data_IF_234815856518
#
_entry.id   IF_234815856518
#
_cell.length_a   1.000
_cell.length_b   1.000
_cell.length_c   1.000
_cell.angle_alpha   90.00
_cell.angle_beta   90.00
_cell.angle_gamma   90.00
#
_symmetry.space_group_name_H-M   'P 1'
#
loop_
_entity.id
_entity.type
_entity.pdbx_description
1 polymer ?
#
# COMPACT_ATOMS: atom_id res chain seq x y z
N UNK A 1 -19.99 -10.34 11.79
CA UNK A 1 -19.35 -10.09 10.68
C UNK A 1 -18.71 -11.88 10.70
N UNK A 2 -18.76 -12.43 8.86
CA UNK A 2 -18.26 -13.56 9.19
C UNK A 2 -15.77 -13.03 8.66
N UNK A 3 -15.18 -14.08 9.93
CA UNK A 3 -13.99 -13.40 9.46
C UNK A 3 -13.59 -14.38 8.45
N UNK A 4 -12.40 -13.39 7.68
CA UNK A 4 -12.21 -13.97 6.44
C UNK A 4 -9.89 -14.16 7.10
N UNK A 5 -10.01 -15.02 6.47
CA UNK A 5 -8.39 -15.13 6.29
C UNK A 5 -7.08 -14.53 5.33
N UNK A 6 -5.87 -14.17 5.88
CA UNK A 6 -5.44 -13.26 4.96
C UNK A 6 -4.52 -14.46 4.19
N UNK A 7 -4.90 -13.96 2.49
CA UNK A 7 -4.47 -15.09 1.61
C UNK A 7 -3.83 -15.06 0.09
N UNK A 8 -2.35 -15.09 0.34
CA UNK A 8 -1.93 -14.43 -1.09
C UNK A 8 -2.11 -14.66 -1.99
N UNK A 9 -2.30 -13.70 -3.33
CA UNK A 9 -2.84 -13.50 -4.21
C UNK A 9 -4.10 -13.45 -4.58
N UNK A 10 -4.69 -12.88 -3.56
CA UNK A 10 -6.38 -12.84 -2.93
C UNK A 10 -6.22 -11.21 -3.65
N UNK A 11 -7.31 -11.01 -4.24
CA UNK A 11 -8.03 -9.51 -4.33
C UNK A 11 -9.38 -8.72 -3.41
N UNK A 12 -8.46 -7.70 -2.95
CA UNK A 12 -9.32 -7.05 -1.81
C UNK A 12 -10.12 -6.28 -2.54
N UNK A 13 -11.46 -5.67 -2.52
CA UNK A 13 -12.05 -4.72 -2.70
C UNK A 13 -12.32 -3.82 -1.63
N UNK A 14 -12.29 -2.47 -2.18
CA UNK A 14 -11.97 -1.28 -1.40
C UNK A 14 -12.87 -0.30 -2.05
N UNK A 15 -14.20 -0.06 -1.06
CA UNK A 15 -15.04 0.89 -1.75
C UNK A 15 -14.61 2.10 -0.79
N UNK A 16 -14.22 2.97 -1.63
CA UNK A 16 -14.24 4.52 -1.45
C UNK A 16 -15.27 5.36 -1.49
N UNK A 17 -15.38 5.53 0.13
CA UNK A 17 -16.85 6.58 0.18
C UNK A 17 -18.16 6.09 -0.33
N UNK A 18 -18.59 4.68 -0.82
CA UNK A 18 -19.62 4.68 -1.17
C UNK A 18 -19.78 5.05 -2.95
N UNK A 19 -18.45 5.68 -3.43
CA UNK A 19 -18.65 6.49 -4.56
C UNK A 19 -18.17 5.55 -5.42
N UNK A 20 -16.85 5.20 -5.26
CA UNK A 20 -15.99 4.06 -6.42
C UNK A 20 -15.28 2.79 -5.86
N UNK A 21 -15.02 1.92 -6.05
CA UNK A 21 -14.16 1.08 -5.98
C UNK A 21 -12.65 1.16 -6.21
N UNK A 22 -11.72 0.66 -5.56
CA UNK A 22 -10.07 0.64 -6.44
C UNK A 22 -9.85 -1.19 -5.72
N UNK A 23 -8.96 -1.64 -6.23
CA UNK A 23 -8.84 -3.06 -5.91
C UNK A 23 -6.88 -3.12 -5.35
N UNK A 24 -6.86 -4.19 -4.33
CA UNK A 24 -5.57 -4.38 -4.60
C UNK A 24 -5.26 -5.88 -4.13
N UNK A 25 -3.98 -6.51 -4.06
CA UNK A 25 -3.61 -7.44 -3.82
C UNK A 25 -2.52 -8.18 -2.84
N UNK A 26 -3.11 -9.13 -1.93
CA UNK A 26 -2.36 -9.70 -0.91
C UNK A 26 -1.30 -10.24 -1.66
N UNK A 27 0.14 -9.50 -1.21
CA UNK A 27 1.53 -10.20 -1.56
C UNK A 27 1.91 -11.25 -0.68
N UNK A 28 3.40 -12.02 -1.45
CA UNK A 28 3.22 -13.09 -0.68
C UNK A 28 4.26 -12.93 0.31
N UNK A 29 4.72 -14.22 1.55
CA UNK A 29 5.11 -13.98 2.53
C UNK A 29 4.58 -12.94 3.56
N UNK A 30 3.56 -12.04 3.38
CA UNK A 30 3.16 -11.26 4.22
C UNK A 30 4.18 -9.84 4.20
N UNK A 31 5.01 -9.59 2.43
CA UNK A 31 5.29 -8.81 2.28
C UNK A 31 4.12 -7.21 1.76
N UNK A 32 2.97 -7.40 2.01
CA UNK A 32 2.30 -6.22 1.77
C UNK A 32 1.08 -6.62 1.00
N UNK A 33 0.56 -5.02 0.24
CA UNK A 33 -0.73 -5.35 -0.08
C UNK A 33 -0.16 -4.16 -1.45
N UNK A 34 -0.42 -4.66 -2.67
CA UNK A 34 -0.50 -3.58 -3.73
C UNK A 34 -1.69 -3.02 -4.19
N UNK A 35 -1.57 -1.66 -3.91
CA UNK A 35 -2.65 -1.08 -4.71
C UNK A 35 -2.90 -0.84 -5.87
N UNK A 36 -4.19 -0.82 -6.92
CA UNK A 36 -3.88 -0.79 -8.17
C UNK A 36 -4.28 1.07 -8.61
N UNK A 37 -3.67 0.92 -9.37
CA UNK A 37 -4.38 2.59 -9.74
C UNK A 37 -5.53 1.99 -11.05
N UNK A 38 -6.44 1.74 -10.47
CA UNK A 38 -7.61 1.13 -10.46
C UNK A 38 -9.01 1.78 -10.07
N UNK A 39 -9.78 2.43 -10.79
CA UNK A 39 -10.88 2.96 -10.65
C UNK A 39 -11.91 2.74 -10.98
N UNK A 40 -13.19 2.35 -10.44
CA UNK A 40 -14.28 2.18 -11.32
C UNK A 40 -15.63 2.41 -10.49
N UNK A 41 -16.85 2.41 -11.04
CA UNK A 41 -17.84 2.85 -10.56
C UNK A 41 -19.12 1.83 -9.98
N UNK A 42 -18.41 0.91 -10.49
CA UNK A 42 -19.21 -0.91 -10.45
C UNK A 42 -18.18 -1.72 -10.10
N UNK A 43 -18.50 -2.74 -9.47
CA UNK A 43 -17.64 -3.87 -9.07
C UNK A 43 -17.12 -4.51 -10.17
N UNK A 44 -15.81 -5.15 -9.81
CA UNK A 44 -15.07 -5.85 -11.55
C UNK A 44 -15.62 -7.36 -11.01
N UNK A 45 -16.07 -7.86 -11.91
CA UNK A 45 -16.41 -9.17 -12.38
C UNK A 45 -15.32 -9.96 -13.01
N UNK A 46 -14.06 -9.52 -13.77
CA UNK A 46 -13.08 -9.91 -14.13
C UNK A 46 -11.75 -9.37 -13.71
N UNK A 47 -10.84 -10.09 -12.54
CA UNK A 47 -9.96 -9.10 -11.93
C UNK A 47 -8.72 -9.25 -12.79
N UNK A 48 -8.40 -10.06 -14.02
CA UNK A 48 -6.89 -10.02 -14.82
C UNK A 48 -6.58 -8.61 -15.32
N UNK A 49 -8.22 -7.50 -15.69
CA UNK A 49 -7.82 -6.19 -15.30
C UNK A 49 -6.58 -5.97 -15.24
N UNK A 50 -6.55 -6.63 -13.71
CA UNK A 50 -5.97 -6.13 -12.60
C UNK A 50 -4.01 -6.15 -12.73
N UNK A 51 -3.75 -6.96 -14.00
CA UNK A 51 -2.53 -7.50 -13.96
C UNK A 51 -2.06 -6.64 -15.02
N UNK A 52 -2.65 -5.88 -15.79
CA UNK A 52 -1.55 -4.39 -16.22
C UNK A 52 -1.82 -3.20 -15.82
N UNK A 53 -2.76 -3.50 -14.43
CA UNK A 53 -3.05 -1.74 -14.06
C UNK A 53 -1.20 -1.66 -13.27
N UNK A 54 -1.33 -0.14 -13.17
CA UNK A 54 -0.15 0.68 -12.42
C UNK A 54 -0.76 0.22 -11.34
N UNK A 55 0.66 -0.02 -10.20
CA UNK A 55 0.44 -0.19 -8.72
C UNK A 55 0.65 1.38 -8.21
N UNK A 56 0.06 1.87 -7.15
CA UNK A 56 -0.20 3.29 -6.61
C UNK A 56 0.68 3.34 -5.65
N UNK A 57 0.83 2.04 -4.83
CA UNK A 57 1.78 2.06 -3.41
C UNK A 57 1.66 0.14 -3.22
N UNK A 58 2.79 0.03 -2.64
CA UNK A 58 2.59 -1.37 -1.60
C UNK A 58 2.82 -0.56 -0.22
N UNK A 59 1.93 -1.35 1.01
CA UNK A 59 2.05 -1.02 2.10
C UNK A 59 1.63 -1.91 3.26
N UNK A 60 2.02 -2.02 4.67
CA UNK A 60 1.54 -2.86 5.37
C UNK A 60 0.14 -2.41 6.35
N UNK A 61 -0.59 -3.26 5.93
CA UNK A 61 -1.84 -2.30 6.54
C UNK A 61 -2.30 -3.85 8.21
N UNK A 62 -2.70 -3.11 9.25
CA UNK A 62 -3.05 -3.79 10.64
C UNK A 62 -4.30 -5.07 9.50
N UNK A 63 -3.61 -6.23 10.25
CA UNK A 63 -4.58 -7.57 9.87
C UNK A 63 -6.20 -7.34 10.03
N UNK A 64 -6.36 -6.29 11.30
CA UNK A 64 -8.02 -6.47 11.25
C UNK A 64 -9.06 -6.06 10.04
N UNK A 65 -8.02 -4.83 9.67
CA UNK A 65 -8.87 -4.34 8.16
C UNK A 65 -9.20 -5.51 7.98
N UNK A 66 -8.43 -6.66 7.03
CA UNK A 66 -8.71 -7.60 6.65
C UNK A 66 -9.64 -8.89 6.76
N UNK A 67 -8.92 -9.18 8.26
CA UNK A 67 -9.86 -10.41 9.09
C UNK A 67 -11.03 -9.65 9.95
N UNK A 68 -11.23 -8.59 10.23
CA UNK A 68 -13.00 -8.65 10.49
C UNK A 68 -13.69 -7.74 9.02
N UNK A 69 -12.87 -7.99 7.74
CA UNK A 69 -13.78 -7.62 7.07
C UNK A 69 -14.04 -6.52 6.08
N UNK A 70 -13.62 -5.35 6.49
CA UNK A 70 -13.44 -3.91 6.09
C UNK A 70 -13.23 -4.15 4.78
N UNK A 71 -12.68 -4.65 4.10
CA UNK A 71 -11.92 -5.22 2.90
C UNK A 71 -12.09 -6.23 2.32
N UNK A 72 -13.18 -6.41 1.35
CA UNK A 72 -13.84 -7.86 0.90
C UNK A 72 -12.82 -8.50 0.30
N UNK A 73 -12.28 -9.96 0.28
CA UNK A 73 -11.69 -10.92 -0.60
C UNK A 73 -12.82 -11.09 -1.86
N UNK A 74 -12.42 -10.65 -3.04
CA UNK A 74 -13.65 -11.05 -3.65
C UNK A 74 -13.23 -11.28 -4.82
N UNK A 75 -11.81 -11.71 -5.36
CA UNK A 75 -11.62 -13.08 -5.81
C UNK A 75 -9.19 -13.90 -5.54
N UNK A 76 -9.24 -14.05 -6.41
CA UNK A 76 -7.82 -14.44 -6.60
C UNK A 76 -7.37 -14.57 -7.94
N UNK A 77 -6.20 -13.62 -8.45
CA UNK A 77 -5.30 -14.02 -9.09
C UNK A 77 -3.94 -14.40 -9.35
N UNK A 78 -2.96 -14.47 -9.92
CA UNK A 78 -1.60 -15.11 -9.92
C UNK A 78 -0.85 -13.45 -9.19
N UNK A 79 -0.24 -13.62 -8.65
CA UNK A 79 1.25 -12.49 -8.29
C UNK A 79 1.54 -11.77 -9.27
N UNK A 80 1.60 -10.76 -9.47
CA UNK A 80 2.27 -10.35 -10.73
C UNK A 80 3.92 -10.72 -10.50
N UNK A 81 4.64 -11.04 -11.42
CA UNK A 81 6.17 -11.16 -11.58
C UNK A 81 7.18 -10.01 -11.00
N UNK A 82 6.96 -9.19 -11.27
CA UNK A 82 6.79 -7.65 -10.91
C UNK A 82 6.86 -7.13 -8.87
N UNK A 83 5.75 -7.85 -8.51
CA UNK A 83 5.39 -8.05 -7.41
C UNK A 83 5.74 -9.33 -6.50
N UNK A 84 6.83 -9.83 -6.68
CA UNK A 84 7.12 -11.00 -6.26
C UNK A 84 8.38 -10.11 -4.84
N UNK A 85 9.08 -9.67 -5.62
CA UNK A 85 10.43 -8.69 -5.35
C UNK A 85 9.66 -7.06 -5.01
N UNK A 86 9.63 -7.28 -3.62
CA UNK A 86 9.43 -5.44 -3.32
C UNK A 86 10.54 -4.48 -3.14
N UNK A 87 10.36 -3.29 -3.26
CA UNK A 87 11.00 -2.13 -3.08
C UNK A 87 11.33 -1.79 -1.79
N UNK A 88 12.64 -1.55 -1.68
CA UNK A 88 13.27 -1.29 -0.49
C UNK A 88 12.20 0.04 -0.17
N UNK A 89 12.53 0.05 1.72
CA UNK A 89 11.60 1.13 2.71
C UNK A 89 12.73 1.60 3.22
N UNK A 90 12.09 2.89 3.77
CA UNK A 90 12.84 3.42 4.68
C UNK A 90 12.10 3.72 6.41
N UNK A 91 13.22 3.66 7.31
CA UNK A 91 13.11 3.63 8.60
C UNK A 91 13.55 5.01 8.74
N UNK A 92 12.73 5.81 9.84
CA UNK A 92 13.37 7.48 9.96
C UNK A 92 13.08 6.98 11.85
N UNK A 93 14.23 7.50 12.21
CA UNK A 93 14.91 7.29 13.88
C UNK A 93 13.57 8.43 14.65
N UNK A 94 12.72 8.30 15.47
CA UNK A 94 11.50 9.47 16.09
C UNK A 94 12.59 10.32 16.90
N UNK A 95 13.61 10.21 17.71
CA UNK A 95 14.06 10.53 18.67
C UNK A 95 15.56 11.50 17.77
N UNK A 96 15.98 10.96 16.90
CA UNK A 96 16.82 11.43 16.09
C UNK A 96 16.62 11.64 14.59
N UNK A 97 15.14 12.52 14.36
CA UNK A 97 14.71 12.69 12.79
C UNK A 97 15.75 12.73 11.53
N UNK A 98 16.93 13.10 11.68
CA UNK A 98 17.92 12.94 10.40
C UNK A 98 18.50 11.92 10.54
N UNK A 99 18.42 10.60 11.18
CA UNK A 99 18.96 9.87 10.96
C UNK A 99 18.40 8.78 10.86
N UNK A 100 18.27 7.76 9.62
CA UNK A 100 17.76 7.15 8.24
C UNK A 100 18.17 5.17 8.10
N UNK A 101 18.01 4.64 7.93
CA UNK A 101 17.70 3.22 7.96
C UNK A 101 16.81 2.80 6.36
N UNK A 102 17.75 2.13 5.78
CA UNK A 102 17.25 1.68 4.71
C UNK A 102 16.63 0.03 5.13
N UNK A 103 15.29 -0.06 4.65
CA UNK A 103 14.91 -1.87 5.41
C UNK A 103 14.64 -2.21 3.93
N UNK A 104 15.25 -3.83 3.89
CA UNK A 104 14.43 -4.78 2.57
C UNK A 104 13.80 -5.79 3.13
N UNK A 105 12.30 -5.30 2.82
CA UNK A 105 11.63 -6.11 3.07
C UNK A 105 11.39 -7.71 2.75
N UNK A 106 12.04 -7.75 1.94
CA UNK A 106 12.92 -9.58 1.44
C UNK A 106 13.26 -9.91 1.82
N UNK A 107 14.23 -9.64 3.02
CA UNK A 107 15.29 -10.21 3.44
C UNK A 107 15.47 -9.59 5.14
N UNK A 108 14.68 -8.47 5.29
CA UNK A 108 14.33 -8.10 7.20
C UNK A 108 15.95 -7.62 6.81
N UNK A 109 16.86 -7.42 6.43
CA UNK A 109 18.05 -6.27 6.44
C UNK A 109 17.52 -5.20 6.57
N UNK A 110 18.04 -4.44 7.52
CA UNK A 110 18.34 -2.38 7.98
C UNK A 110 19.86 -2.04 8.05
N UNK A 111 20.19 -0.84 7.42
CA UNK A 111 21.24 -0.94 7.35
C UNK A 111 21.29 1.02 7.23
N UNK A 112 21.82 1.36 7.50
CA UNK A 112 22.35 3.41 8.02
C UNK A 112 22.25 3.82 6.27
N UNK A 113 21.79 5.08 6.27
CA UNK A 113 21.40 5.22 4.74
C UNK A 113 21.32 6.99 5.29
N UNK A 114 21.61 7.81 4.01
CA UNK A 114 21.42 9.23 4.04
C UNK A 114 19.90 9.47 3.29
N UNK A 115 19.36 10.78 3.85
CA UNK A 115 18.24 11.47 3.45
C UNK A 115 17.86 11.30 1.67
N UNK A 116 18.97 11.60 1.14
CA UNK A 116 19.45 11.63 -0.30
C UNK A 116 18.65 10.29 -0.94
N UNK A 117 19.34 8.94 -0.34
CA UNK A 117 19.38 7.92 -0.87
C UNK A 117 17.85 7.17 -0.81
N UNK A 118 17.10 7.70 0.14
CA UNK A 118 15.48 7.43 0.46
C UNK A 118 14.61 7.89 -0.08
N UNK A 119 15.00 9.23 -1.00
CA UNK A 119 14.51 9.85 -1.74
C UNK A 119 13.51 9.06 -2.56
N UNK A 120 11.71 8.82 -2.32
CA UNK A 120 11.18 8.41 -3.06
C UNK A 120 10.97 6.85 -2.76
N UNK A 121 11.85 6.42 -1.62
CA UNK A 121 10.91 5.15 -1.27
C UNK A 121 9.68 5.23 0.03
N UNK A 122 8.88 4.47 -0.47
CA UNK A 122 8.17 4.51 1.01
C UNK A 122 8.07 4.12 2.35
N UNK A 123 8.04 4.82 3.02
CA UNK A 123 8.21 4.87 4.82
C UNK A 123 7.54 3.39 5.34
N UNK A 124 9.09 2.69 5.85
CA UNK A 124 8.27 1.28 6.32
C UNK A 124 7.32 1.65 7.79
N UNK A 125 6.14 1.50 7.66
CA UNK A 125 4.86 1.62 8.62
C UNK A 125 3.86 0.87 8.13
N UNK A 126 2.86 0.63 9.38
CA UNK A 126 1.50 -0.42 8.91
C UNK A 126 0.79 0.92 9.67
N UNK A 127 -0.72 0.75 8.34
CA UNK A 127 -1.38 2.03 7.87
C UNK A 127 -2.61 1.26 8.53
N UNK A 128 -3.45 1.79 9.48
CA UNK A 128 -5.13 2.04 9.81
C UNK A 128 -5.64 2.24 8.29
N UNK A 129 -6.81 1.71 7.96
CA UNK A 129 -8.22 1.51 7.11
C UNK A 129 -8.16 3.13 6.60
N UNK A 130 -8.61 3.60 7.48
CA UNK A 130 -9.10 5.23 6.96
C UNK A 130 -7.77 6.03 6.53
N UNK A 131 -6.69 6.18 6.96
CA UNK A 131 -5.41 6.07 6.41
C UNK A 131 -4.91 5.71 4.92
N UNK A 132 -5.29 4.73 4.35
CA UNK A 132 -5.29 3.96 2.93
C UNK A 132 -6.46 4.85 2.33
N UNK A 133 -8.03 4.62 2.69
CA UNK A 133 -8.61 5.10 1.62
C UNK A 133 -8.58 6.65 1.72
N UNK A 134 -8.06 7.57 2.81
CA UNK A 134 -7.78 8.23 2.80
C UNK A 134 -7.04 8.78 1.61
N UNK A 135 -5.54 8.12 1.17
CA UNK A 135 -4.95 8.37 0.65
C UNK A 135 -5.09 7.96 -0.83
N UNK A 136 -5.65 7.37 -1.14
CA UNK A 136 -6.62 6.62 -2.21
C UNK A 136 -7.48 7.61 -2.99
N UNK A 137 -8.17 8.50 -1.92
CA UNK A 137 -8.92 9.14 -2.26
C UNK A 137 -8.35 10.65 -2.84
N UNK A 138 -7.13 11.35 -1.86
CA UNK A 138 -6.83 12.14 -2.22
C UNK A 138 -5.73 12.42 -3.55
N UNK A 139 -5.44 10.95 -3.77
CA UNK A 139 -4.75 10.71 -5.34
C UNK A 139 -5.66 11.09 -6.59
N UNK A 140 -6.93 10.30 -6.47
CA UNK A 140 -7.59 11.02 -7.58
C UNK A 140 -8.58 12.17 -7.55
N UNK A 141 -8.37 12.23 -6.67
CA UNK A 141 -8.82 14.07 -6.64
C UNK A 141 -7.84 15.26 -6.43
N UNK A 142 -6.75 15.01 -6.54
CA UNK A 142 -4.98 15.91 -7.07
C UNK A 142 -4.89 16.29 -6.05
N UNK A 143 -5.09 15.69 -4.62
CA UNK A 143 -5.27 16.76 -3.25
C UNK A 143 -3.93 16.25 -2.63
N UNK A 144 -3.33 16.46 -2.11
CA UNK A 144 -2.23 15.82 -1.22
C UNK A 144 -2.91 15.24 0.10
N UNK A 145 -2.66 14.07 0.58
CA UNK A 145 -2.92 13.09 1.29
C UNK A 145 -1.99 14.18 2.76
N UNK A 146 -3.06 14.00 3.89
CA UNK A 146 -2.44 14.21 4.98
C UNK A 146 -1.95 13.33 5.85
N UNK A 147 -2.08 12.10 5.44
CA UNK A 147 -0.73 11.21 6.21
C UNK A 147 0.16 11.52 5.31
N UNK A 148 0.45 11.75 4.72
CA UNK A 148 1.96 12.08 4.07
C UNK A 148 2.65 13.47 4.43
N UNK A 149 1.79 13.88 5.07
CA UNK A 149 2.21 15.20 5.15
C UNK A 149 4.15 15.40 5.23
N UNK A 150 4.20 14.32 6.60
CA UNK A 150 5.83 14.77 6.92
C UNK A 150 6.95 14.24 5.85
N UNK A 151 6.08 13.31 5.16
CA UNK A 151 6.98 12.65 3.88
C UNK A 151 7.19 13.39 2.91
N UNK A 152 6.19 14.29 2.88
CA UNK A 152 5.94 15.77 1.66
C UNK A 152 6.91 16.89 2.03
N UNK A 153 6.57 17.35 3.62
CA UNK A 153 7.78 17.99 3.99
C UNK A 153 9.46 17.84 4.09
N UNK A 154 9.38 16.65 4.41
CA UNK A 154 11.12 15.64 4.08
C UNK A 154 11.25 15.60 3.15
N UNK A 155 10.59 15.24 1.54
CA UNK A 155 11.39 14.92 0.63
C UNK A 155 10.85 16.47 -0.70
N UNK A 156 10.14 17.52 -0.16
CA UNK A 156 9.50 18.40 -0.90
C UNK A 156 9.02 17.60 -1.99
N UNK A 157 8.57 16.69 -2.28
CA UNK A 157 7.65 16.03 -2.99
C UNK A 157 6.34 15.29 -2.76
N UNK A 158 5.25 15.13 -3.35
CA UNK A 158 4.21 14.13 -3.06
C UNK A 158 4.62 12.33 -3.55
N UNK A 159 4.13 11.91 -2.84
CA UNK A 159 3.83 10.61 -3.17
C UNK A 159 2.49 10.17 -3.76
N UNK A 160 2.07 8.88 -4.69
CA UNK A 160 0.72 8.64 -5.03
C UNK A 160 -0.11 8.26 -3.66
#
# INVERSE_FOLDING_TARGET
>A
MKRQKITEGSILEINIEGKYYVYAQILVNGLGYAFFDFKSKEKLTDFNLLLNCKVLFILMVYDDIITKSAWLKVGKIPIREDLLIQPMKFIQDVLNPNDFELYNPNTGEITPVTKKEISGLERASVWDKNHVEDRIRDFYNKKPCAWLEEDRELFGRDLP
#
